data_IF_679930996594
#
_entry.id   IF_679930996594
#
_cell.length_a   1.000
_cell.length_b   1.000
_cell.length_c   1.000
_cell.angle_alpha   90.00
_cell.angle_beta   90.00
_cell.angle_gamma   90.00
#
_symmetry.space_group_name_H-M   'P 1'
#
loop_
_entity.id
_entity.type
_entity.pdbx_description
1 polymer ?
#
# COMPACT_ATOMS: atom_id res chain seq x y z
N UNK A 1 51.68 27.32 19.62
CA UNK A 1 51.18 28.10 20.81
C UNK A 1 51.21 29.93 20.16
N UNK A 2 50.71 29.97 21.09
CA UNK A 2 50.09 31.56 20.63
C UNK A 2 48.63 32.33 20.96
N UNK A 3 48.24 31.71 21.96
CA UNK A 3 46.81 32.04 22.21
C UNK A 3 46.74 33.68 22.61
N UNK A 4 45.22 34.58 22.00
CA UNK A 4 44.71 35.69 22.91
C UNK A 4 43.42 35.84 22.48
N UNK A 5 42.66 35.06 23.82
CA UNK A 5 42.17 35.39 24.47
C UNK A 5 40.59 36.53 23.99
N UNK A 6 39.61 35.78 22.99
CA UNK A 6 38.34 36.37 23.43
C UNK A 6 37.54 36.38 24.72
N UNK A 7 37.97 37.27 25.42
CA UNK A 7 37.02 37.33 26.59
C UNK A 7 35.61 38.10 26.00
N UNK A 8 34.49 37.61 26.89
CA UNK A 8 33.46 38.08 26.78
C UNK A 8 33.46 39.82 27.30
N UNK A 9 33.87 40.75 26.60
CA UNK A 9 33.29 41.84 26.80
C UNK A 9 31.95 42.35 27.21
N UNK A 10 31.41 42.01 28.22
CA UNK A 10 30.14 42.22 28.87
C UNK A 10 29.29 43.97 27.94
N UNK A 11 28.11 43.48 27.69
CA UNK A 11 27.46 45.10 27.51
C UNK A 11 27.96 46.37 27.89
N UNK A 12 28.92 46.55 26.69
CA UNK A 12 29.90 47.79 26.44
C UNK A 12 28.30 48.46 25.86
N UNK A 13 27.54 49.13 26.48
CA UNK A 13 26.38 50.20 25.94
C UNK A 13 27.12 51.65 24.97
N UNK A 14 26.92 51.24 23.63
CA UNK A 14 27.38 51.91 22.49
C UNK A 14 26.68 53.01 22.55
N UNK A 15 27.13 54.20 23.47
CA UNK A 15 26.21 55.46 24.02
C UNK A 15 26.86 56.75 22.81
N UNK A 16 26.04 56.72 21.68
CA UNK A 16 26.83 57.81 20.75
C UNK A 16 26.55 59.13 21.13
N UNK A 17 27.49 59.45 21.35
CA UNK A 17 27.70 61.30 21.90
C UNK A 17 27.52 61.71 20.83
N UNK A 18 26.09 62.32 20.00
CA UNK A 18 26.45 63.26 19.04
C UNK A 18 27.05 64.84 19.58
N UNK A 19 27.88 65.27 18.83
CA UNK A 19 29.24 66.07 19.34
C UNK A 19 28.52 67.51 18.43
N UNK A 20 27.34 67.46 18.13
CA UNK A 20 26.48 68.41 17.71
C UNK A 20 24.89 68.66 18.12
N UNK A 21 24.76 69.87 19.03
CA UNK A 21 23.46 69.77 19.77
C UNK A 21 22.16 69.90 18.65
N UNK A 22 21.64 68.44 18.41
CA UNK A 22 20.51 68.24 17.57
C UNK A 22 19.68 68.79 18.58
N UNK A 23 18.77 70.11 17.61
CA UNK A 23 17.77 70.49 17.93
C UNK A 23 16.67 70.55 17.10
N UNK A 24 15.24 69.55 17.83
CA UNK A 24 14.30 68.95 17.25
C UNK A 24 13.24 70.41 17.22
N UNK A 25 12.69 70.89 16.25
CA UNK A 25 11.46 71.75 16.21
C UNK A 25 10.45 70.83 16.92
N UNK A 26 9.71 71.67 18.36
CA UNK A 26 8.48 70.95 18.83
C UNK A 26 7.34 70.63 18.84
N UNK A 27 7.25 70.48 16.93
CA UNK A 27 6.23 70.01 16.82
C UNK A 27 6.72 68.51 16.09
N UNK A 28 7.91 68.24 15.88
CA UNK A 28 8.44 66.93 16.09
C UNK A 28 8.67 65.97 17.20
N UNK A 29 8.93 66.70 18.08
CA UNK A 29 8.63 66.30 19.55
C UNK A 29 7.47 65.98 20.22
N UNK A 30 6.33 67.02 19.74
CA UNK A 30 5.21 67.01 20.08
C UNK A 30 4.48 65.33 19.78
N UNK A 31 4.60 65.52 18.30
CA UNK A 31 4.49 63.69 17.26
C UNK A 31 5.09 62.48 17.59
N UNK A 32 6.37 62.98 18.16
CA UNK A 32 7.07 61.93 18.86
C UNK A 32 6.15 61.23 20.22
N UNK A 33 6.08 62.22 21.26
CA UNK A 33 5.23 62.58 22.53
C UNK A 33 4.01 61.32 21.81
N UNK A 34 3.17 62.31 21.30
CA UNK A 34 2.04 61.54 20.75
C UNK A 34 1.70 60.30 20.31
N UNK A 35 2.71 59.62 19.32
CA UNK A 35 2.89 58.48 18.87
C UNK A 35 3.12 57.54 20.25
N UNK A 36 4.05 57.78 21.15
CA UNK A 36 4.26 57.40 22.56
C UNK A 36 2.87 56.63 23.16
N UNK A 37 1.99 57.65 23.06
CA UNK A 37 0.77 57.01 23.88
C UNK A 37 -0.44 56.12 22.90
N UNK A 38 0.05 56.01 21.51
CA UNK A 38 -0.35 55.40 20.53
C UNK A 38 0.66 53.82 20.23
N UNK A 39 -0.45 52.90 20.60
CA UNK A 39 0.33 51.37 20.61
C UNK A 39 0.69 50.87 19.28
N UNK A 40 0.03 51.38 18.29
CA UNK A 40 -0.21 51.10 16.76
C UNK A 40 1.21 51.86 16.01
N UNK A 41 2.00 51.56 15.41
CA UNK A 41 2.70 51.80 14.09
C UNK A 41 2.36 52.88 13.38
N UNK A 42 2.83 53.72 12.71
CA UNK A 42 2.24 54.96 11.59
C UNK A 42 1.73 53.58 10.20
N UNK A 43 0.95 54.53 9.36
CA UNK A 43 0.41 53.34 8.20
C UNK A 43 1.75 53.24 7.03
N UNK A 44 3.42 54.27 7.53
CA UNK A 44 4.17 53.98 6.26
C UNK A 44 5.30 53.38 7.73
N UNK A 45 4.95 53.13 8.43
CA UNK A 45 5.76 52.23 9.18
C UNK A 45 5.21 50.51 8.79
N UNK A 46 4.20 50.91 8.83
CA UNK A 46 3.59 49.18 9.39
C UNK A 46 3.65 48.84 7.47
N UNK A 47 3.35 49.57 6.53
CA UNK A 47 3.96 48.94 5.40
C UNK A 47 5.23 48.57 5.44
N UNK A 48 6.30 49.28 5.56
CA UNK A 48 8.07 48.75 5.48
C UNK A 48 7.95 46.85 6.72
N UNK A 49 7.27 47.07 7.60
CA UNK A 49 7.30 46.49 8.44
C UNK A 49 6.76 45.24 8.01
N UNK A 50 5.56 45.12 7.15
CA UNK A 50 4.67 43.76 6.24
C UNK A 50 5.68 43.95 4.94
N UNK A 51 6.52 44.19 4.23
CA UNK A 51 7.33 44.26 3.43
C UNK A 51 8.28 43.21 3.54
N UNK A 52 8.79 43.73 5.07
CA UNK A 52 9.90 42.68 5.78
C UNK A 52 9.31 41.57 5.99
N UNK A 53 8.21 41.56 6.69
CA UNK A 53 7.70 40.30 6.92
C UNK A 53 7.25 39.23 6.19
N UNK A 54 6.78 39.42 4.81
CA UNK A 54 6.73 39.16 3.77
C UNK A 54 8.00 38.45 3.28
N UNK A 55 9.07 39.24 3.35
CA UNK A 55 10.12 38.74 2.30
C UNK A 55 10.61 37.82 2.97
N UNK A 56 10.87 37.63 4.54
CA UNK A 56 10.99 36.56 5.24
C UNK A 56 10.49 35.12 4.96
N UNK A 57 9.03 35.78 5.05
CA UNK A 57 7.71 34.65 4.88
C UNK A 57 8.72 33.76 3.65
N UNK A 58 8.76 34.49 2.30
CA UNK A 58 9.18 34.14 1.56
C UNK A 58 10.43 33.15 1.52
N UNK A 59 11.39 34.00 2.19
CA UNK A 59 13.14 33.32 1.86
C UNK A 59 12.68 31.94 3.05
N UNK A 60 12.03 31.90 3.97
CA UNK A 60 11.56 30.96 4.96
C UNK A 60 10.98 29.43 4.38
N UNK A 61 9.48 30.06 3.29
CA UNK A 61 9.25 28.99 2.45
C UNK A 61 9.99 28.54 1.42
N UNK A 62 10.85 29.37 0.94
CA UNK A 62 11.91 28.71 -0.30
C UNK A 62 12.83 27.63 0.38
N UNK A 63 13.53 28.42 1.46
CA UNK A 63 14.42 26.92 2.68
C UNK A 63 13.28 25.78 2.81
N UNK A 64 12.18 25.91 3.27
CA UNK A 64 11.62 24.69 3.68
C UNK A 64 11.32 23.97 2.20
N UNK A 65 10.97 24.17 1.24
CA UNK A 65 10.76 23.84 -0.41
C UNK A 65 11.94 22.89 -0.65
N UNK A 66 12.96 23.52 -0.25
CA UNK A 66 14.36 23.02 -0.93
C UNK A 66 15.07 21.83 0.42
N UNK A 67 14.14 21.97 1.57
CA UNK A 67 14.33 20.78 2.60
C UNK A 67 13.11 19.39 1.98
N UNK A 68 12.21 20.28 1.83
CA UNK A 68 11.22 19.01 1.38
C UNK A 68 11.24 18.16 0.25
N UNK A 69 12.24 18.90 -1.08
CA UNK A 69 13.09 18.63 -2.15
C UNK A 69 13.74 16.95 -1.86
N UNK A 70 14.96 17.60 -1.06
CA UNK A 70 15.70 16.88 -0.27
C UNK A 70 15.54 15.65 0.14
N UNK A 71 14.27 15.61 1.38
CA UNK A 71 14.28 14.85 1.76
C UNK A 71 12.74 13.71 0.94
N UNK A 72 12.19 14.27 0.06
CA UNK A 72 11.72 13.77 -1.48
C UNK A 72 12.81 12.82 -1.66
N UNK A 73 13.96 12.99 -2.29
CA UNK A 73 15.05 12.22 -2.94
C UNK A 73 15.46 11.79 -2.35
N UNK A 74 15.88 11.55 -0.96
CA UNK A 74 16.19 10.69 0.04
C UNK A 74 15.28 9.76 0.30
N UNK A 75 13.79 9.83 0.46
CA UNK A 75 12.51 9.10 0.21
C UNK A 75 12.98 7.73 -0.67
N UNK A 76 12.94 8.44 -1.95
CA UNK A 76 13.10 7.79 -3.12
C UNK A 76 14.07 6.99 -3.15
N UNK A 77 15.52 7.26 -3.17
CA UNK A 77 16.53 6.60 -2.97
C UNK A 77 16.59 5.62 -2.09
N UNK A 78 15.86 5.68 -0.86
CA UNK A 78 15.84 4.68 0.28
C UNK A 78 14.63 3.40 -0.30
N UNK A 79 14.08 3.68 -0.86
CA UNK A 79 12.54 2.84 -1.58
C UNK A 79 13.22 2.13 -2.53
N UNK A 80 14.47 2.95 -3.36
CA UNK A 80 15.07 2.33 -4.14
C UNK A 80 15.69 1.33 -3.86
N UNK A 81 16.78 1.40 -2.96
CA UNK A 81 17.25 0.71 -2.27
C UNK A 81 17.08 -0.55 -1.43
N UNK A 82 15.77 -0.49 -0.69
CA UNK A 82 14.89 -1.58 -0.04
C UNK A 82 14.47 -1.80 -1.31
N UNK A 83 13.89 -1.45 -2.62
CA UNK A 83 13.44 -2.62 -3.81
C UNK A 83 14.44 -3.61 -3.88
N UNK A 84 15.80 -2.79 -3.92
CA UNK A 84 16.46 -3.61 -4.74
C UNK A 84 17.35 -4.93 -3.48
N UNK A 85 17.21 -4.34 -2.22
CA UNK A 85 17.81 -5.17 -1.22
C UNK A 85 16.60 -6.44 -1.17
N UNK A 86 14.98 -5.99 -1.26
CA UNK A 86 14.52 -6.93 -1.12
C UNK A 86 13.90 -8.03 -2.05
N UNK A 87 14.30 -7.52 -3.42
CA UNK A 87 14.60 -7.96 -4.78
C UNK A 87 15.84 -9.37 -4.66
N UNK A 88 17.10 -8.52 -4.00
CA UNK A 88 18.01 -9.66 -3.40
C UNK A 88 17.71 -10.46 -2.68
N UNK A 89 17.13 -10.29 -1.68
CA UNK A 89 16.63 -11.09 -0.76
C UNK A 89 15.53 -12.41 -1.48
N UNK A 90 14.65 -11.52 -1.96
CA UNK A 90 13.35 -12.49 -2.51
C UNK A 90 14.45 -13.37 -3.91
N UNK A 91 15.27 -13.55 -4.41
CA UNK A 91 16.59 -13.86 -5.45
C UNK A 91 17.39 -15.04 -4.97
N UNK A 92 17.34 -14.74 -3.50
CA UNK A 92 17.76 -15.98 -2.43
C UNK A 92 19.21 -15.50 -2.19
N UNK A 93 19.30 -14.54 -0.83
CA UNK A 93 20.50 -14.64 0.13
C UNK A 93 21.39 -15.76 0.35
N UNK A 94 21.95 -16.36 -0.43
CA UNK A 94 22.80 -17.80 0.35
C UNK A 94 24.52 -17.31 -0.53
N UNK A 95 25.05 -16.66 -0.09
CA UNK A 95 26.69 -17.34 -0.17
C UNK A 95 26.42 -18.89 -0.68
N UNK A 96 26.90 -18.47 -2.00
CA UNK A 96 27.61 -19.87 -3.12
C UNK A 96 28.22 -19.35 -3.95
N UNK A 97 29.24 -19.23 -3.83
CA UNK A 97 30.35 -19.59 -5.11
C UNK A 97 29.85 -20.73 -5.67
N UNK A 98 29.03 -20.80 -6.62
CA UNK A 98 29.22 -21.66 -8.10
C UNK A 98 28.61 -21.10 -9.44
N UNK A 99 30.38 -20.97 -10.26
CA UNK A 99 29.72 -21.18 -11.56
C UNK A 99 29.10 -21.92 -12.11
N UNK A 100 27.64 -21.70 -12.13
CA UNK A 100 26.34 -22.55 -12.94
C UNK A 100 25.62 -21.50 -13.61
N UNK A 101 26.07 -21.30 -14.98
CA UNK A 101 24.73 -21.45 -15.99
C UNK A 101 23.25 -21.78 -15.56
N UNK A 102 22.68 -20.56 -15.07
CA UNK A 102 21.47 -21.13 -14.32
C UNK A 102 20.62 -19.94 -13.33
N UNK A 103 20.51 -18.98 -14.51
CA UNK A 103 18.97 -18.52 -14.27
C UNK A 103 18.47 -17.75 -13.11
N UNK A 104 18.85 -17.10 -12.52
CA UNK A 104 18.03 -16.11 -12.19
C UNK A 104 17.14 -15.19 -12.75
N UNK A 105 16.09 -15.62 -13.18
CA UNK A 105 15.04 -15.50 -13.70
C UNK A 105 14.06 -14.48 -12.76
N UNK A 106 13.86 -13.32 -12.75
CA UNK A 106 12.73 -13.14 -12.68
C UNK A 106 12.24 -13.88 -13.52
N UNK A 107 10.88 -14.49 -13.18
CA UNK A 107 10.35 -15.51 -14.25
C UNK A 107 9.45 -14.91 -15.49
N UNK A 108 10.39 -14.62 -16.69
CA UNK A 108 9.82 -14.02 -17.57
C UNK A 108 8.15 -13.94 -17.89
N UNK A 109 7.64 -13.01 -18.44
CA UNK A 109 6.54 -13.46 -17.98
C UNK A 109 5.51 -14.38 -18.89
N UNK A 110 6.51 -15.14 -20.02
CA UNK A 110 6.48 -16.59 -20.46
C UNK A 110 6.75 -17.65 -19.51
N UNK A 111 7.22 -17.52 -18.37
CA UNK A 111 7.44 -18.86 -17.31
C UNK A 111 6.65 -18.83 -16.33
N UNK A 112 6.02 -17.92 -16.12
CA UNK A 112 4.45 -17.21 -15.49
C UNK A 112 2.93 -17.80 -16.02
N UNK A 113 3.42 -17.76 -17.33
CA UNK A 113 2.21 -18.16 -18.10
C UNK A 113 2.34 -19.66 -18.37
N UNK A 114 3.26 -20.39 -18.07
CA UNK A 114 3.56 -22.25 -18.13
C UNK A 114 2.82 -22.35 -16.98
N UNK A 115 4.00 -22.22 -15.72
CA UNK A 115 3.10 -21.94 -14.25
C UNK A 115 1.45 -21.52 -13.97
N UNK A 116 0.84 -20.85 -14.50
CA UNK A 116 -0.43 -20.56 -14.49
C UNK A 116 -0.87 -21.94 -15.51
N UNK A 117 -0.78 -21.66 -16.37
CA UNK A 117 -1.50 -23.35 -17.34
C UNK A 117 -1.29 -24.41 -16.42
N UNK A 118 -0.49 -25.10 -15.95
CA UNK A 118 0.06 -25.78 -14.97
C UNK A 118 -0.94 -25.83 -13.39
N UNK A 119 -1.33 -25.55 -13.09
CA UNK A 119 -2.59 -25.18 -11.97
C UNK A 119 -3.28 -24.95 -12.59
N UNK A 120 -4.09 -24.08 -13.51
CA UNK A 120 -5.61 -24.44 -14.20
C UNK A 120 -5.34 -25.69 -14.90
N UNK A 121 -4.34 -26.78 -15.32
CA UNK A 121 -5.02 -27.78 -15.48
C UNK A 121 -4.93 -28.86 -14.55
N UNK A 122 -3.98 -28.88 -13.55
CA UNK A 122 -4.28 -29.41 -12.10
C UNK A 122 -5.27 -29.28 -11.33
N UNK A 123 -5.79 -27.80 -12.00
CA UNK A 123 -7.26 -27.78 -10.88
C UNK A 123 -8.34 -28.32 -11.97
N UNK A 124 -8.49 -28.40 -12.84
CA UNK A 124 -9.18 -29.30 -14.14
C UNK A 124 -9.44 -30.60 -13.78
N UNK A 125 -7.93 -31.14 -13.57
CA UNK A 125 -7.89 -32.61 -13.14
C UNK A 125 -8.83 -32.76 -11.95
N UNK A 126 -8.35 -32.00 -10.66
CA UNK A 126 -9.02 -32.50 -10.18
C UNK A 126 -10.62 -32.31 -9.99
N UNK A 127 -11.02 -31.30 -10.64
CA UNK A 127 -12.75 -30.82 -10.10
C UNK A 127 -13.19 -31.97 -11.44
N UNK A 128 -12.70 -32.34 -12.19
CA UNK A 128 -12.80 -33.88 -13.52
C UNK A 128 -13.18 -35.00 -12.38
N UNK A 129 -11.61 -35.33 -11.66
CA UNK A 129 -12.05 -36.41 -10.80
C UNK A 129 -12.72 -36.75 -9.20
N UNK A 130 -13.21 -34.82 -8.82
CA UNK A 130 -14.10 -34.50 -7.81
C UNK A 130 -15.69 -35.02 -8.57
N UNK A 131 -16.22 -34.44 -9.61
CA UNK A 131 -17.17 -34.70 -10.74
C UNK A 131 -17.52 -36.02 -10.53
N UNK A 132 -16.35 -36.80 -10.97
CA UNK A 132 -16.45 -38.06 -11.45
C UNK A 132 -16.70 -38.67 -10.26
N UNK A 133 -16.43 -38.67 -8.78
CA UNK A 133 -16.43 -39.44 -7.45
C UNK A 133 -17.54 -38.71 -7.00
N UNK A 134 -17.63 -37.47 -6.92
CA UNK A 134 -18.81 -37.06 -6.13
C UNK A 134 -20.45 -37.48 -6.60
N UNK A 135 -20.47 -37.56 -7.54
CA UNK A 135 -21.64 -38.30 -8.22
C UNK A 135 -22.05 -39.32 -8.81
N UNK A 136 -21.15 -40.95 -8.70
CA UNK A 136 -21.80 -42.06 -9.50
C UNK A 136 -22.70 -42.48 -9.23
N UNK A 137 -23.86 -41.71 -8.50
CA UNK A 137 -25.39 -42.24 -8.97
C UNK A 137 -26.19 -41.44 -9.79
N UNK A 138 -25.95 -40.09 -10.48
CA UNK A 138 -26.35 -39.95 -11.75
C UNK A 138 -25.67 -40.14 -12.69
N UNK A 139 -24.49 -40.98 -12.75
CA UNK A 139 -23.54 -42.15 -14.07
C UNK A 139 -24.99 -43.10 -14.37
N UNK A 140 -24.70 -43.88 -12.98
CA UNK A 140 -25.66 -45.01 -13.14
C UNK A 140 -26.67 -44.71 -13.72
N UNK A 141 -27.81 -43.89 -12.82
CA UNK A 141 -29.12 -43.45 -13.12
C UNK A 141 -28.97 -42.73 -15.36
N UNK A 142 -28.11 -42.17 -15.45
CA UNK A 142 -28.07 -41.74 -17.02
C UNK A 142 -27.95 -42.72 -17.90
N UNK A 143 -26.82 -43.78 -17.71
CA UNK A 143 -26.44 -45.56 -18.18
C UNK A 143 -27.95 -45.66 -18.17
N UNK A 144 -28.36 -46.30 -17.45
CA UNK A 144 -29.95 -46.66 -17.61
C UNK A 144 -30.73 -45.89 -18.41
N UNK A 145 -31.20 -44.88 -18.20
CA UNK A 145 -32.10 -43.91 -19.62
C UNK A 145 -31.27 -44.06 -20.94
N UNK A 146 -29.75 -43.83 -21.02
CA UNK A 146 -29.58 -44.57 -22.47
C UNK A 146 -30.00 -45.94 -23.16
N UNK A 147 -29.28 -47.14 -22.34
CA UNK A 147 -29.57 -48.02 -22.23
C UNK A 147 -31.59 -48.59 -22.76
N UNK A 148 -32.26 -47.75 -21.66
CA UNK A 148 -33.93 -48.32 -22.17
C UNK A 148 -34.18 -47.35 -23.64
N UNK A 149 -33.56 -46.36 -23.94
CA UNK A 149 -33.88 -45.42 -25.14
C UNK A 149 -33.72 -46.63 -26.45
N UNK A 150 -32.04 -46.81 -25.67
CA UNK A 150 -31.60 -47.85 -27.08
C UNK A 150 -31.98 -49.46 -27.25
N UNK A 151 -32.77 -49.67 -26.06
CA UNK A 151 -33.71 -50.61 -26.39
C UNK A 151 -34.69 -50.34 -27.04
N UNK A 152 -35.58 -49.37 -26.66
CA UNK A 152 -37.19 -49.03 -27.07
C UNK A 152 -37.02 -48.03 -27.84
N UNK A 153 -36.54 -48.33 -29.21
CA UNK A 153 -36.00 -46.96 -30.33
C UNK A 153 -37.58 -46.69 -30.71
N UNK A 154 -38.26 -47.29 -30.80
CA UNK A 154 -39.93 -47.22 -31.51
C UNK A 154 -41.08 -46.72 -30.30
N UNK A 155 -40.87 -47.20 -28.76
CA UNK A 155 -41.41 -46.79 -27.68
C UNK A 155 -41.21 -46.06 -26.73
N UNK A 156 -40.02 -45.05 -26.88
CA UNK A 156 -39.37 -43.99 -26.29
C UNK A 156 -40.17 -43.97 -25.13
N UNK A 157 -41.58 -43.36 -24.76
CA UNK A 157 -42.26 -43.59 -23.74
C UNK A 157 -42.44 -44.26 -22.43
N UNK A 158 -41.62 -45.65 -22.86
CA UNK A 158 -41.75 -46.40 -21.86
C UNK A 158 -40.50 -46.56 -20.87
N UNK A 159 -39.98 -45.68 -21.41
CA UNK A 159 -38.61 -45.36 -20.68
C UNK A 159 -38.93 -44.11 -19.43
N UNK A 160 -40.09 -43.54 -19.24
CA UNK A 160 -40.84 -42.57 -18.43
C UNK A 160 -39.74 -42.86 -16.36
N UNK A 161 -39.88 -44.19 -16.30
CA UNK A 161 -39.49 -44.60 -14.70
C UNK A 161 -37.68 -44.43 -14.82
N UNK A 162 -37.34 -44.46 -15.71
CA UNK A 162 -35.51 -44.61 -15.96
C UNK A 162 -35.16 -42.78 -15.78
N UNK A 163 -35.73 -42.15 -16.46
CA UNK A 163 -35.81 -40.53 -16.96
C UNK A 163 -36.12 -39.87 -15.25
N UNK A 164 -37.47 -39.91 -14.63
CA UNK A 164 -37.49 -39.86 -13.37
C UNK A 164 -36.30 -39.83 -12.66
N UNK A 165 -36.18 -41.28 -12.33
CA UNK A 165 -34.77 -41.34 -11.69
C UNK A 165 -33.61 -40.95 -11.91
N UNK A 166 -33.52 -40.51 -13.07
CA UNK A 166 -32.06 -39.75 -13.08
C UNK A 166 -32.48 -38.15 -12.88
N UNK A 167 -33.70 -37.52 -13.30
CA UNK A 167 -34.25 -36.21 -12.28
C UNK A 167 -33.93 -35.97 -11.04
N UNK A 168 -34.57 -37.21 -10.67
CA UNK A 168 -34.14 -36.71 -8.87
C UNK A 168 -33.26 -37.03 -8.16
N UNK A 169 -32.22 -38.11 -8.92
CA UNK A 169 -30.73 -38.16 -8.75
C UNK A 169 -29.73 -36.68 -9.28
N UNK A 170 -30.16 -36.18 -10.25
CA UNK A 170 -29.98 -34.76 -11.02
C UNK A 170 -30.59 -33.62 -9.65
N UNK A 171 -31.61 -34.22 -9.52
CA UNK A 171 -32.15 -32.69 -8.22
C UNK A 171 -31.28 -32.86 -6.83
N UNK A 172 -30.96 -33.58 -6.81
CA UNK A 172 -29.85 -34.06 -5.28
C UNK A 172 -28.36 -33.46 -5.42
N UNK A 173 -28.10 -33.58 -6.80
CA UNK A 173 -26.93 -32.76 -7.15
C UNK A 173 -26.44 -31.37 -7.08
N UNK A 174 -27.51 -31.03 -8.14
CA UNK A 174 -27.97 -29.48 -7.84
C UNK A 174 -28.03 -28.71 -6.65
N UNK A 175 -28.73 -29.73 -5.75
CA UNK A 175 -28.66 -28.95 -4.41
C UNK A 175 -27.59 -29.02 -3.88
N UNK A 176 -26.89 -29.79 -3.87
CA UNK A 176 -25.59 -29.54 -3.47
C UNK A 176 -24.53 -29.15 -4.02
N UNK A 177 -24.35 -28.80 -5.16
CA UNK A 177 -23.71 -27.48 -5.88
C UNK A 177 -24.19 -26.09 -5.93
N UNK A 178 -25.31 -25.69 -6.07
CA UNK A 178 -25.88 -24.47 -5.79
C UNK A 178 -26.33 -24.00 -4.36
N UNK A 179 -25.61 -24.51 -3.65
CA UNK A 179 -25.65 -24.03 -2.29
C UNK A 179 -24.57 -22.78 -2.40
N UNK A 180 -25.59 -21.95 -2.02
CA UNK A 180 -24.39 -20.77 -1.74
C UNK A 180 -23.07 -20.57 -0.68
N UNK A 181 -22.13 -20.60 -1.00
CA UNK A 181 -21.17 -20.96 0.18
C UNK A 181 -21.55 -19.95 1.36
N UNK A 182 -21.22 -20.87 1.94
CA UNK A 182 -21.90 -20.53 3.33
C UNK A 182 -20.52 -19.57 3.97
N UNK A 183 -20.37 -18.18 4.22
CA UNK A 183 -19.05 -17.24 4.44
C UNK A 183 -18.53 -17.89 6.02
N UNK A 184 -19.24 -18.26 6.68
CA UNK A 184 -18.96 -19.25 7.86
C UNK A 184 -18.11 -20.35 8.17
N UNK A 185 -17.72 -20.85 6.86
CA UNK A 185 -17.11 -22.13 6.69
C UNK A 185 -15.43 -20.93 6.67
N UNK A 186 -15.30 -20.12 5.41
CA UNK A 186 -14.36 -19.43 5.77
C UNK A 186 -13.57 -18.74 6.99
N UNK A 187 -14.31 -18.89 7.80
CA UNK A 187 -14.06 -18.19 8.93
C UNK A 187 -13.61 -19.25 9.88
N UNK A 188 -14.22 -20.02 9.89
CA UNK A 188 -14.52 -21.43 10.98
C UNK A 188 -12.52 -21.79 10.56
N UNK A 189 -12.64 -21.71 9.26
CA UNK A 189 -11.00 -22.03 8.95
C UNK A 189 -9.98 -21.55 8.97
N UNK A 190 -10.09 -20.37 9.32
CA UNK A 190 -8.91 -19.18 9.54
C UNK A 190 -9.09 -19.41 10.99
N UNK A 191 -9.92 -19.17 11.62
CA UNK A 191 -9.82 -19.22 13.37
C UNK A 191 -9.06 -20.88 14.00
N UNK A 192 -9.12 -21.96 13.21
CA UNK A 192 -8.75 -22.65 13.51
C UNK A 192 -7.11 -22.95 13.66
N UNK A 193 -7.01 -22.53 12.17
CA UNK A 193 -5.55 -21.78 11.68
C UNK A 193 -4.60 -20.61 12.71
N UNK A 194 -5.51 -19.72 13.19
CA UNK A 194 -5.17 -19.19 14.09
C UNK A 194 -4.87 -19.58 15.47
N UNK A 195 -5.50 -20.25 15.81
CA UNK A 195 -5.35 -21.34 17.18
C UNK A 195 -4.32 -22.09 17.48
N UNK A 196 -3.93 -22.63 16.27
CA UNK A 196 -2.75 -23.34 15.84
C UNK A 196 -1.05 -22.47 15.61
N UNK A 197 -1.61 -21.60 15.25
CA UNK A 197 -0.17 -20.49 15.29
C UNK A 197 0.32 -19.59 17.15
N UNK A 198 -0.81 -19.96 17.78
CA UNK A 198 -0.55 -19.24 19.21
C UNK A 198 0.05 -20.06 19.79
N UNK A 199 -0.35 -21.58 19.49
CA UNK A 199 0.21 -22.72 20.52
C UNK A 199 1.78 -22.82 20.38
N UNK A 200 2.19 -22.54 19.36
CA UNK A 200 3.57 -22.80 18.67
C UNK A 200 4.37 -21.44 18.99
N UNK A 201 4.14 -20.60 19.41
CA UNK A 201 5.47 -19.46 19.81
C UNK A 201 5.72 -19.74 21.61
N UNK A 202 7.00 -19.78 21.67
CA UNK A 202 7.73 -20.09 22.68
C UNK A 202 7.36 -19.35 24.55
#
# INVERSE_FOLDING_TARGET
MGANQSSPEGDVEKVFQSETPISFSQDVVNQLSDKLDSTRPSSERQSTLDGHIRARIQSELAHLKQEEENVQREIEQALEKENLDREREMAGGAESESEGDGIGSVKSSVALLGDLEEVRSKVDRYQARRELEQFPEVKVSGEAVVECYKNNMNTPLDCWREVENFKTSVAGVERASNKPYPVSKFLADKSFNLQQYFKTLP
#
